data_IF_516692261920
#
_entry.id   IF_516692261920
#
_cell.length_a   1.000
_cell.length_b   1.000
_cell.length_c   1.000
_cell.angle_alpha   90.00
_cell.angle_beta   90.00
_cell.angle_gamma   90.00
#
_symmetry.space_group_name_H-M   'P 1'
#
loop_
_entity.id
_entity.type
_entity.pdbx_description
1 polymer ?
#
# COMPACT_ATOMS: atom_id res chain seq x y z
N UNK A 1 14.01 -3.56 -2.23
CA UNK A 1 12.35 -4.61 -2.20
C UNK A 1 11.20 -3.44 -2.11
N UNK A 2 10.45 -3.25 -2.92
CA UNK A 2 9.17 -2.78 -2.53
C UNK A 2 8.15 -3.36 -1.94
N UNK A 3 8.13 -3.00 -0.87
CA UNK A 3 6.84 -3.77 0.08
C UNK A 3 5.13 -3.47 -0.52
N UNK A 4 4.69 -4.62 -0.43
CA UNK A 4 3.46 -4.42 -1.02
C UNK A 4 2.34 -4.04 -0.17
N UNK A 5 1.39 -3.50 -0.88
CA UNK A 5 0.31 -2.40 -0.63
C UNK A 5 -0.59 -3.48 0.51
N UNK A 6 -1.21 -2.84 1.68
CA UNK A 6 -1.59 -3.49 2.50
C UNK A 6 -3.22 -4.22 1.68
N UNK A 7 -3.91 -4.91 2.00
CA UNK A 7 -5.34 -5.49 1.26
C UNK A 7 -6.44 -4.90 2.45
N UNK A 8 -7.65 -4.92 1.83
CA UNK A 8 -8.89 -4.82 3.04
C UNK A 8 -8.90 -5.56 4.43
N UNK A 9 -8.19 -6.73 4.37
CA UNK A 9 -8.22 -7.46 5.51
C UNK A 9 -7.10 -6.51 6.32
N UNK A 10 -5.76 -6.56 5.92
CA UNK A 10 -4.97 -6.03 6.78
C UNK A 10 -5.39 -4.47 7.64
N UNK A 11 -5.62 -3.89 6.81
CA UNK A 11 -6.68 -2.40 7.05
C UNK A 11 -7.36 -2.75 8.28
N UNK A 12 -8.36 -3.49 7.88
CA UNK A 12 -9.23 -3.72 8.85
C UNK A 12 -8.79 -4.72 10.33
N UNK A 13 -8.04 -5.54 9.98
CA UNK A 13 -6.91 -5.93 11.00
C UNK A 13 -6.68 -4.73 12.28
N UNK A 14 -5.71 -3.73 11.36
CA UNK A 14 -4.97 -3.09 11.94
C UNK A 14 -6.05 -1.70 12.86
N UNK A 15 -6.88 -1.45 12.32
CA UNK A 15 -7.77 -0.76 12.75
C UNK A 15 -8.85 -1.84 14.05
N UNK A 16 -8.89 -3.14 13.86
CA UNK A 16 -9.47 -3.50 15.06
C UNK A 16 -7.95 -3.84 16.58
N UNK A 17 -6.98 -4.16 15.77
CA UNK A 17 -5.77 -3.82 16.91
C UNK A 17 -5.62 -2.74 18.05
N UNK A 18 -6.02 -1.24 16.93
CA UNK A 18 -5.66 0.00 17.24
C UNK A 18 -7.08 0.10 18.46
N UNK A 19 -8.21 -0.18 18.26
CA UNK A 19 -9.66 0.01 18.67
C UNK A 19 -9.39 -1.27 20.45
N UNK A 20 -8.77 -2.62 19.92
CA UNK A 20 -8.36 -2.99 21.18
C UNK A 20 -7.34 -2.65 21.88
N UNK A 21 -6.27 -2.43 21.45
CA UNK A 21 -5.33 -1.48 22.66
C UNK A 21 -6.05 -0.53 23.60
N UNK A 22 -6.81 0.62 22.38
CA UNK A 22 -7.29 1.42 23.26
C UNK A 22 -8.47 1.16 24.64
N UNK A 23 -9.03 -0.20 24.40
CA UNK A 23 -10.17 -0.45 25.21
C UNK A 23 -9.43 -1.29 26.38
N UNK A 24 -8.18 -1.73 26.40
CA UNK A 24 -7.50 -2.63 27.17
C UNK A 24 -6.63 -2.05 28.15
N UNK A 25 -6.10 -0.76 27.40
CA UNK A 25 -5.32 0.50 28.02
C UNK A 25 -3.81 -0.22 28.12
N UNK A 26 -3.80 -1.48 27.43
CA UNK A 26 -2.63 -2.18 27.02
C UNK A 26 -1.50 -1.43 26.29
N UNK A 27 -0.04 -2.00 26.28
CA UNK A 27 0.48 -1.79 25.32
C UNK A 27 0.33 -2.65 24.19
N UNK A 28 0.45 -2.35 22.53
CA UNK A 28 -0.18 -2.56 21.72
C UNK A 28 -0.16 -3.75 21.26
N UNK A 29 -1.25 -4.34 21.13
CA UNK A 29 -1.10 -6.05 20.83
C UNK A 29 -0.81 -6.35 19.81
N UNK A 30 0.08 -7.70 19.45
CA UNK A 30 0.54 -7.89 18.44
C UNK A 30 -0.02 -8.48 17.51
N UNK A 31 -0.14 -8.15 16.12
CA UNK A 31 -1.32 -8.74 15.06
C UNK A 31 -1.12 -9.96 14.71
N UNK A 32 -0.25 -10.67 15.35
CA UNK A 32 -0.47 -12.48 15.10
C UNK A 32 -1.06 -13.05 16.50
N UNK A 33 -0.99 -12.22 17.54
CA UNK A 33 -2.35 -12.94 18.58
C UNK A 33 -3.54 -12.50 18.22
N UNK A 34 -3.97 -11.41 17.61
CA UNK A 34 -5.31 -11.85 17.18
C UNK A 34 -5.89 -11.54 15.50
N UNK A 35 -4.81 -12.08 15.02
CA UNK A 35 -5.18 -12.73 13.90
C UNK A 35 -6.21 -13.69 13.43
N UNK A 36 -6.42 -14.91 14.99
CA UNK A 36 -7.24 -15.81 14.47
C UNK A 36 -9.17 -14.79 14.80
N UNK A 37 -8.73 -14.18 15.93
CA UNK A 37 -10.24 -13.22 15.95
C UNK A 37 -10.89 -12.69 14.88
N UNK A 38 -9.50 -11.71 14.29
CA UNK A 38 -10.35 -10.92 13.43
C UNK A 38 -10.86 -11.91 12.10
N UNK A 39 -9.57 -12.65 12.14
CA UNK A 39 -10.09 -13.48 10.57
C UNK A 39 -11.69 -14.19 10.94
N UNK A 40 -12.17 -14.41 11.85
CA UNK A 40 -13.15 -15.36 12.24
C UNK A 40 -14.33 -13.69 11.91
N UNK A 41 -13.95 -12.69 12.59
CA UNK A 41 -15.09 -11.44 12.32
C UNK A 41 -15.13 -11.45 11.41
N UNK A 42 -13.99 -10.82 10.51
CA UNK A 42 -14.22 -10.71 9.09
C UNK A 42 -14.85 -11.73 8.08
N UNK A 43 -14.79 -12.94 8.29
CA UNK A 43 -16.10 -13.73 7.58
C UNK A 43 -17.79 -13.26 7.86
N UNK A 44 -17.63 -13.14 9.32
CA UNK A 44 -19.11 -12.33 10.02
C UNK A 44 -19.89 -10.99 9.14
N UNK A 45 -18.66 -10.20 9.13
CA UNK A 45 -18.52 -8.49 9.19
C UNK A 45 -19.91 -8.18 7.50
N UNK A 46 -20.48 -7.23 7.09
CA UNK A 46 -21.08 -6.82 6.27
C UNK A 46 -20.65 -6.49 5.31
N UNK A 47 -21.28 -6.79 3.89
CA UNK A 47 -20.82 -6.65 2.79
C UNK A 47 -20.33 -5.34 2.64
N UNK A 48 -21.14 -4.26 3.28
CA UNK A 48 -20.54 -2.72 3.38
C UNK A 48 -19.54 -2.15 4.02
N UNK A 49 -19.59 -3.26 5.13
CA UNK A 49 -17.55 -2.81 5.95
C UNK A 49 -16.92 -3.60 5.12
N UNK A 50 -17.18 -4.42 4.39
CA UNK A 50 -15.65 -5.16 3.84
C UNK A 50 -15.58 -3.88 2.14
N UNK A 51 -16.78 -3.49 1.33
CA UNK A 51 -16.42 -2.59 0.71
C UNK A 51 -15.58 -1.80 1.10
N UNK A 52 -16.47 -0.68 2.64
CA UNK A 52 -15.56 0.33 2.72
C UNK A 52 -14.38 -0.30 2.88
N UNK A 53 -13.85 -1.16 3.59
CA UNK A 53 -12.18 -1.27 4.27
C UNK A 53 -11.43 -1.94 2.85
N UNK A 54 -12.21 -2.20 1.64
CA UNK A 54 -11.40 -2.14 0.25
C UNK A 54 -10.75 -0.92 -0.59
N UNK A 55 -12.20 0.29 -0.51
CA UNK A 55 -12.03 1.19 -0.69
C UNK A 55 -10.88 1.95 -0.14
N UNK A 56 -10.83 1.71 1.45
CA UNK A 56 -9.39 2.34 2.01
C UNK A 56 -8.55 1.93 1.52
N UNK A 57 -8.27 0.39 1.49
CA UNK A 57 -7.38 -0.44 0.94
C UNK A 57 -6.67 0.25 -0.92
N UNK A 58 -7.75 0.78 -1.60
CA UNK A 58 -7.42 1.16 -2.60
C UNK A 58 -6.74 2.65 -2.57
N UNK A 59 -7.52 3.07 -1.63
CA UNK A 59 -6.52 4.45 -1.62
C UNK A 59 -5.11 4.62 -1.20
N UNK A 60 -4.97 3.73 -0.01
CA UNK A 60 -3.42 3.62 0.49
C UNK A 60 -2.63 2.87 -0.65
N UNK A 61 -3.44 2.03 -1.61
CA UNK A 61 -1.93 1.51 -2.62
C UNK A 61 -2.31 2.84 -3.47
N UNK A 62 -3.08 3.57 -3.91
CA UNK A 62 -2.73 5.10 -4.85
C UNK A 62 -1.59 5.99 -4.41
N UNK A 63 -1.84 6.12 -2.93
CA UNK A 63 -1.11 6.89 -2.02
C UNK A 63 0.91 5.96 -2.02
N UNK A 64 0.91 4.93 -1.92
CA UNK A 64 2.21 4.40 -2.07
C UNK A 64 2.32 4.25 -3.57
N UNK A 65 1.67 4.22 -4.70
CA UNK A 65 2.42 4.42 -6.24
C UNK A 65 2.77 5.80 -6.04
N UNK A 66 1.96 6.73 -5.99
CA UNK A 66 2.56 8.15 -5.66
C UNK A 66 3.76 8.54 -5.19
N UNK A 67 3.89 8.00 -4.22
CA UNK A 67 5.19 8.15 -3.42
C UNK A 67 6.26 7.62 -4.10
N UNK A 68 6.12 6.04 -4.43
CA UNK A 68 6.51 5.39 -5.40
C UNK A 68 7.20 6.25 -6.60
N UNK A 69 6.33 6.76 -7.62
CA UNK A 69 6.64 7.54 -8.47
C UNK A 69 7.27 8.95 -8.27
N UNK A 70 7.05 9.74 -6.98
CA UNK A 70 8.02 11.11 -6.77
C UNK A 70 9.57 10.46 -6.23
N UNK A 71 9.57 9.30 -5.80
CA UNK A 71 11.01 8.65 -5.70
C UNK A 71 11.27 8.59 -6.58
N UNK A 72 10.66 8.16 -7.90
CA UNK A 72 11.04 7.35 -9.12
C UNK A 72 11.63 8.55 -10.06
N UNK A 73 12.15 10.29 -9.65
CA UNK A 73 12.56 11.05 -10.29
C UNK A 73 13.58 10.16 -10.59
N UNK A 74 13.21 9.96 -12.18
CA UNK A 74 14.72 9.62 -12.82
C UNK A 74 15.42 11.15 -12.80
N UNK A 75 16.32 10.76 -12.74
CA UNK A 75 17.90 11.91 -13.07
C UNK A 75 17.71 11.55 -14.34
N UNK A 76 17.80 12.70 -15.34
CA UNK A 76 17.24 13.20 -16.67
C UNK A 76 18.65 12.26 -17.39
N UNK A 77 19.10 10.85 -17.44
CA UNK A 77 20.30 10.18 -17.88
C UNK A 77 19.76 9.68 -19.48
N UNK A 78 18.12 9.62 -19.32
CA UNK A 78 17.72 9.38 -20.65
C UNK A 78 17.88 10.10 -21.90
N UNK A 79 17.91 11.02 -21.59
CA UNK A 79 17.98 12.55 -22.68
C UNK A 79 18.99 12.45 -23.30
N UNK A 80 19.95 11.88 -22.86
CA UNK A 80 21.17 11.16 -23.63
C UNK A 80 21.94 10.87 -24.67
N UNK A 81 21.20 9.84 -24.37
CA UNK A 81 20.71 8.38 -25.34
C UNK A 81 19.86 8.78 -26.24
N UNK A 82 18.87 9.58 -26.90
CA UNK A 82 18.30 9.98 -27.66
C UNK A 82 19.07 10.83 -28.66
N UNK A 83 19.72 12.08 -28.08
CA UNK A 83 20.28 13.10 -28.86
C UNK A 83 21.32 12.54 -29.68
N UNK A 84 22.07 11.80 -28.62
CA UNK A 84 23.22 10.89 -30.02
C UNK A 84 22.86 10.09 -30.86
N UNK A 85 21.13 9.27 -30.83
CA UNK A 85 21.07 8.62 -32.43
C UNK A 85 20.52 9.38 -33.38
N UNK A 86 20.33 10.64 -33.10
CA UNK A 86 19.72 11.90 -34.10
C UNK A 86 20.79 12.23 -35.41
N UNK A 87 21.82 12.50 -34.30
CA UNK A 87 23.14 12.84 -35.32
C UNK A 87 23.68 12.20 -35.88
N UNK A 88 23.93 10.91 -35.69
CA UNK A 88 24.62 9.91 -36.61
C UNK A 88 23.98 9.38 -37.82
N UNK A 89 23.08 9.74 -38.15
CA UNK A 89 21.71 9.41 -39.10
C UNK A 89 22.24 10.91 -40.10
N UNK A 90 22.76 12.06 -40.06
CA UNK A 90 22.77 12.91 -40.72
C UNK A 90 24.38 13.14 -41.92
N UNK A 91 24.87 12.40 -41.36
CA UNK A 91 26.25 12.31 -42.13
C UNK A 91 26.41 10.95 -42.62
N UNK A 92 25.43 11.17 -43.45
CA UNK A 92 26.47 9.94 -44.91
C UNK A 92 25.53 10.16 -46.00
#
# INVERSE_FOLDING_TARGET
>A
ICSKSPNAFFVYRKAFVDQLSNFTGKNKLKMTEVSRLVSSRWKMESKQVKLAYEEIAKQVEQELNNIRNKDLVYTDDFDIGRRKKKNNKRGR
#
